data_IF_036922438664
#
_entry.id   IF_036922438664
#
_cell.length_a   1.000
_cell.length_b   1.000
_cell.length_c   1.000
_cell.angle_alpha   90.00
_cell.angle_beta   90.00
_cell.angle_gamma   90.00
#
_symmetry.space_group_name_H-M   'P 1'
#
loop_
_entity.id
_entity.type
_entity.pdbx_description
1 polymer ?
#
# COMPACT_ATOMS: atom_id res chain seq x y z
N UNK A 1 -13.83 -2.47 -25.86
CA UNK A 1 -12.92 -1.98 -25.27
C UNK A 1 -13.36 -1.90 -24.12
N UNK A 2 -13.94 -0.31 -23.98
CA UNK A 2 -14.01 0.00 -22.49
C UNK A 2 -15.43 -0.74 -21.40
N UNK A 3 -15.99 -1.35 -22.42
CA UNK A 3 -16.98 -2.51 -21.43
C UNK A 3 -16.19 -3.97 -21.55
N UNK A 4 -14.97 -4.27 -21.86
CA UNK A 4 -14.03 -5.23 -21.09
C UNK A 4 -13.15 -4.85 -20.11
N UNK A 5 -12.89 -3.50 -20.43
CA UNK A 5 -11.84 -2.88 -18.90
C UNK A 5 -12.80 -2.73 -17.76
N UNK A 6 -14.10 -2.74 -17.66
CA UNK A 6 -14.90 -2.46 -16.35
C UNK A 6 -15.64 -3.87 -16.06
N UNK A 7 -15.41 -4.59 -17.13
CA UNK A 7 -16.40 -5.90 -17.02
C UNK A 7 -15.86 -7.17 -15.92
N UNK A 8 -15.17 -6.37 -14.63
CA UNK A 8 -14.18 -7.19 -13.87
C UNK A 8 -15.43 -7.15 -12.64
N UNK A 9 -14.72 -8.20 -11.18
CA UNK A 9 -15.11 -8.14 -9.99
C UNK A 9 -15.04 -7.10 -9.49
N UNK A 10 -15.94 -6.42 -8.47
CA UNK A 10 -15.40 -5.06 -7.73
C UNK A 10 -14.74 -5.73 -6.89
N UNK A 11 -13.87 -5.03 -6.74
CA UNK A 11 -12.60 -5.09 -5.68
C UNK A 11 -13.19 -4.36 -4.38
N UNK A 12 -12.32 -4.77 -3.33
CA UNK A 12 -13.37 -4.56 -1.95
C UNK A 12 -12.81 -2.79 -1.32
N UNK A 13 -13.19 -2.27 -1.26
CA UNK A 13 -13.06 -0.79 -1.26
C UNK A 13 -12.12 -0.84 0.01
N UNK A 14 -11.29 -1.45 0.24
CA UNK A 14 -9.95 -1.35 1.39
C UNK A 14 -8.65 -1.76 0.19
N UNK A 15 -8.90 -2.19 -1.16
CA UNK A 15 -8.28 -2.38 -1.72
C UNK A 15 -7.97 -1.46 -3.10
N UNK A 16 -8.43 -0.11 -2.22
CA UNK A 16 -8.42 1.44 -2.89
C UNK A 16 -7.58 2.09 -1.93
N UNK A 17 -7.49 1.89 -0.66
CA UNK A 17 -6.55 2.40 0.36
C UNK A 17 -5.07 2.60 0.47
N UNK A 18 -4.60 2.70 -0.88
CA UNK A 18 -3.33 2.27 -0.87
C UNK A 18 -2.13 3.45 -0.78
N UNK A 19 -0.95 3.27 -0.31
CA UNK A 19 0.46 4.18 -0.49
C UNK A 19 -0.25 5.39 -1.30
N UNK A 20 -0.38 5.30 -2.28
CA UNK A 20 -0.79 5.94 -3.44
C UNK A 20 -1.81 7.19 -3.39
N UNK A 21 -2.56 7.02 -2.03
CA UNK A 21 -3.69 7.91 -1.55
C UNK A 21 -2.57 9.11 -1.06
N UNK A 22 -1.47 9.10 -0.26
CA UNK A 22 -0.49 10.06 0.46
C UNK A 22 0.27 10.83 -1.32
N UNK A 23 0.90 9.75 -1.93
CA UNK A 23 1.45 10.55 -3.15
C UNK A 23 0.35 11.46 -3.55
N UNK A 24 -0.78 11.18 -4.02
CA UNK A 24 -1.61 11.88 -4.51
C UNK A 24 -2.56 13.33 -4.08
N UNK A 25 -2.52 13.04 -2.33
CA UNK A 25 -2.37 14.00 -1.82
C UNK A 25 -0.97 15.43 -1.47
N UNK A 26 -0.12 15.18 -1.71
CA UNK A 26 1.25 15.37 -2.07
C UNK A 26 1.01 16.43 -3.43
N UNK A 27 0.48 15.54 -4.39
CA UNK A 27 0.48 16.17 -5.98
C UNK A 27 -1.00 17.18 -6.06
N UNK A 28 -2.08 16.95 -5.25
CA UNK A 28 -3.00 17.63 -4.98
C UNK A 28 -2.38 18.91 -4.45
N UNK A 29 -1.80 18.75 -2.96
CA UNK A 29 -1.24 20.22 -2.64
C UNK A 29 0.04 21.00 -3.66
N UNK A 30 0.39 20.23 -4.35
CA UNK A 30 1.45 20.80 -5.70
C UNK A 30 0.89 21.37 -6.93
N UNK A 31 -0.57 20.90 -6.85
CA UNK A 31 -1.30 21.61 -7.91
C UNK A 31 -1.95 22.87 -7.64
N UNK A 32 -2.38 23.21 -6.10
CA UNK A 32 -2.78 23.99 -5.69
C UNK A 32 -2.07 24.85 -5.53
N UNK A 33 -0.39 25.21 -5.57
CA UNK A 33 0.73 25.89 -5.09
C UNK A 33 0.84 26.21 -6.16
N UNK A 34 0.72 25.59 -7.57
CA UNK A 34 0.87 25.88 -8.54
C UNK A 34 0.10 26.84 -9.61
N UNK A 35 -1.31 26.94 -8.99
CA UNK A 35 -2.43 27.25 -9.58
C UNK A 35 -2.49 26.20 -11.12
N UNK A 36 -2.38 25.30 -11.12
CA UNK A 36 -2.72 24.45 -11.95
C UNK A 36 -3.83 24.61 -12.72
N UNK A 37 -3.31 24.00 -14.56
CA UNK A 37 -4.71 24.23 -14.71
C UNK A 37 -5.45 23.47 -14.56
N UNK A 38 -6.58 22.28 -15.93
CA UNK A 38 -7.84 21.55 -15.95
C UNK A 38 -7.06 20.48 -16.52
N UNK A 39 -6.84 20.58 -16.84
CA UNK A 39 -5.95 19.39 -17.51
C UNK A 39 -4.73 18.70 -16.61
N UNK A 40 -4.02 19.19 -15.96
CA UNK A 40 -3.46 18.80 -15.01
C UNK A 40 -4.34 18.17 -13.70
N UNK A 41 -5.41 19.02 -13.43
CA UNK A 41 -6.18 18.13 -12.01
C UNK A 41 -6.53 17.22 -12.97
N UNK A 42 -7.10 17.60 -13.68
CA UNK A 42 -8.07 15.74 -14.57
C UNK A 42 -6.99 14.77 -14.54
N UNK A 43 -5.85 14.98 -15.20
CA UNK A 43 -4.84 13.51 -15.33
C UNK A 43 -4.86 13.39 -13.38
N UNK A 44 -4.59 14.24 -12.82
CA UNK A 44 -4.02 13.90 -11.41
C UNK A 44 -5.64 13.10 -10.37
N UNK A 45 -6.84 13.59 -10.82
CA UNK A 45 -8.09 12.72 -10.43
C UNK A 45 -8.44 11.79 -11.28
N UNK A 46 -7.68 11.82 -12.25
CA UNK A 46 -8.11 10.22 -13.34
C UNK A 46 -6.88 9.33 -12.50
N UNK A 47 -5.79 9.73 -13.02
CA UNK A 47 -4.71 8.79 -12.99
C UNK A 47 -4.74 7.93 -10.96
N UNK A 48 -5.49 9.05 -10.29
CA UNK A 48 -5.84 8.60 -8.68
C UNK A 48 -6.78 7.76 -8.85
N UNK A 49 -8.05 7.68 -9.36
CA UNK A 49 -9.09 6.39 -9.21
C UNK A 49 -8.87 5.84 -10.07
N UNK A 50 -8.40 6.03 -11.41
CA UNK A 50 -8.37 4.68 -12.29
C UNK A 50 -6.80 4.07 -12.21
N UNK A 51 -5.83 4.49 -11.28
CA UNK A 51 -4.82 4.09 -10.93
C UNK A 51 -5.06 3.35 -9.98
N UNK A 52 -5.31 3.75 -8.99
CA UNK A 52 -5.83 2.86 -7.73
C UNK A 52 -6.53 1.62 -7.83
N UNK A 53 -8.10 1.98 -8.82
CA UNK A 53 -8.23 0.10 -9.24
C UNK A 53 -7.58 -0.86 -10.29
N UNK A 54 -6.55 -0.17 -11.31
CA UNK A 54 -6.10 -0.94 -11.99
C UNK A 54 -5.05 -1.55 -11.11
N UNK A 55 -4.29 -0.72 -10.17
CA UNK A 55 -2.59 -1.36 -9.38
C UNK A 55 -3.55 -1.97 -8.30
N UNK A 56 -4.41 -1.92 -7.82
CA UNK A 56 -5.16 -3.20 -7.14
C UNK A 56 -5.33 -4.21 -7.56
N UNK A 57 -6.20 -4.43 -8.93
CA UNK A 57 -5.57 -5.96 -9.68
C UNK A 57 -4.31 -6.22 -9.51
N UNK A 58 -3.62 -5.39 -10.65
CA UNK A 58 -1.89 -5.32 -10.76
C UNK A 58 -1.17 -6.16 -9.86
N UNK A 59 -1.12 -5.67 -8.37
CA UNK A 59 -0.68 -5.79 -7.53
C UNK A 59 -1.19 -7.69 -6.74
N UNK A 60 -2.52 -7.84 -6.88
CA UNK A 60 -3.48 -9.12 -6.29
C UNK A 60 -2.91 -10.04 -7.35
N UNK A 61 -2.82 -9.78 -8.43
CA UNK A 61 -2.43 -11.06 -9.65
C UNK A 61 -0.41 -11.17 -9.60
N UNK A 62 0.17 -10.34 -9.21
CA UNK A 62 1.31 -10.75 -9.31
C UNK A 62 1.60 -11.09 -7.77
N UNK A 63 1.20 -10.83 -6.46
CA UNK A 63 1.00 -11.54 -5.27
C UNK A 63 0.52 -12.98 -5.84
N UNK A 64 -0.18 -13.53 -5.85
CA UNK A 64 -0.90 -15.21 -6.35
C UNK A 64 0.15 -15.67 -7.54
N UNK A 65 0.61 -14.84 -8.67
CA UNK A 65 1.20 -15.85 -9.63
C UNK A 65 2.64 -15.26 -9.57
N UNK A 66 3.61 -14.28 -8.70
CA UNK A 66 4.47 -14.33 -8.82
C UNK A 66 5.11 -15.68 -8.06
N UNK A 67 6.59 -16.49 -8.55
CA UNK A 67 7.05 -17.11 -7.62
C UNK A 67 8.29 -16.24 -7.16
N UNK A 68 8.45 -15.36 -6.83
CA UNK A 68 9.94 -14.05 -7.06
C UNK A 68 9.58 -13.65 -5.69
N UNK A 69 9.70 -13.76 -4.42
CA UNK A 69 9.68 -13.86 -3.35
C UNK A 69 9.90 -12.17 -2.99
N UNK A 70 10.96 -11.40 -3.49
CA UNK A 70 11.35 -10.21 -3.77
C UNK A 70 9.97 -9.57 -4.88
N UNK A 71 9.85 -9.80 -5.65
CA UNK A 71 8.37 -8.99 -6.14
C UNK A 71 7.17 -9.06 -5.58
N UNK A 72 7.04 -10.54 -4.66
CA UNK A 72 5.51 -10.46 -3.95
C UNK A 72 5.72 -9.65 -2.90
N UNK A 73 7.30 -9.63 -1.93
CA UNK A 73 7.42 -8.31 -1.00
C UNK A 73 7.44 -7.14 -1.80
N UNK A 74 7.30 -6.76 -2.91
CA UNK A 74 7.37 -5.52 -3.12
C UNK A 74 6.14 -5.12 -3.16
N UNK A 75 5.13 -5.79 -3.84
CA UNK A 75 3.62 -5.70 -3.95
C UNK A 75 2.77 -5.72 -2.50
N UNK A 76 3.33 -6.68 -2.14
CA UNK A 76 2.77 -6.69 -0.48
C UNK A 76 3.00 -5.47 0.34
N UNK A 77 3.81 -4.79 0.22
CA UNK A 77 4.63 -3.61 0.74
C UNK A 77 3.59 -2.17 0.11
N UNK A 78 3.12 -2.64 -1.07
CA UNK A 78 2.69 -1.15 -1.88
C UNK A 78 1.26 -1.11 -1.74
N UNK A 79 0.81 -2.26 -1.38
CA UNK A 79 -0.93 -2.05 -1.31
C UNK A 79 -1.36 -1.94 0.23
N UNK A 80 -0.96 -2.40 1.39
CA UNK A 80 -1.15 -2.77 2.85
C UNK A 80 -0.80 -1.91 3.37
N UNK A 81 -1.91 -0.93 3.54
CA UNK A 81 -2.26 0.00 5.06
C UNK A 81 -2.64 -1.08 6.20
N UNK A 82 -3.48 -2.39 5.37
CA UNK A 82 -4.33 -3.36 5.81
C UNK A 82 -4.19 -3.90 7.00
N UNK A 83 -2.89 -4.08 7.48
CA UNK A 83 -2.75 -5.45 8.37
C UNK A 83 -1.20 -5.20 9.55
N UNK A 84 -0.85 -4.10 8.99
CA UNK A 84 0.53 -3.20 9.59
C UNK A 84 0.35 -2.65 10.58
N UNK A 85 -0.69 -1.71 11.12
CA UNK A 85 -0.65 -1.17 12.28
C UNK A 85 -0.42 -2.23 13.38
N UNK A 86 -1.61 -2.91 13.06
CA UNK A 86 -1.44 -3.53 14.70
C UNK A 86 -0.05 -4.26 14.73
N UNK A 87 0.41 -5.33 13.77
CA UNK A 87 1.77 -5.41 13.63
C UNK A 87 2.92 -4.73 14.21
N UNK A 88 2.88 -3.96 13.60
CA UNK A 88 3.60 -2.53 13.94
C UNK A 88 3.25 -2.21 15.73
N UNK A 89 2.48 -2.06 16.40
CA UNK A 89 2.05 -1.89 17.51
C UNK A 89 2.55 -3.05 17.94
N UNK A 90 2.35 -4.27 18.05
CA UNK A 90 2.96 -5.29 18.55
C UNK A 90 4.52 -6.13 18.63
N UNK A 91 4.61 -5.27 17.00
CA UNK A 91 6.78 -4.99 17.31
C UNK A 91 7.21 -4.03 17.81
N UNK A 92 6.70 -2.60 18.30
CA UNK A 92 7.27 -1.93 18.94
C UNK A 92 6.93 -1.93 19.88
N UNK A 93 5.73 -2.81 20.32
CA UNK A 93 5.51 -3.56 22.29
C UNK A 93 6.72 -4.44 22.30
N UNK A 94 6.95 -5.68 21.83
CA UNK A 94 7.52 -7.07 21.45
C UNK A 94 8.96 -6.22 21.78
N UNK A 95 9.60 -5.55 20.97
CA UNK A 95 11.24 -4.19 20.92
C UNK A 95 11.13 -3.72 22.29
N UNK A 96 9.69 -3.02 22.46
CA UNK A 96 10.12 -2.40 24.00
C UNK A 96 9.84 -3.38 25.09
N UNK A 97 9.52 -4.31 25.17
CA UNK A 97 9.52 -5.59 26.26
C UNK A 97 10.77 -6.16 26.62
N UNK A 98 11.36 -5.96 25.21
CA UNK A 98 13.04 -6.86 25.24
C UNK A 98 13.63 -5.40 26.02
N UNK A 99 13.90 -4.01 25.00
CA UNK A 99 14.41 -3.45 26.31
C UNK A 99 13.85 -2.19 26.77
N UNK A 100 13.43 -2.62 27.96
CA UNK A 100 12.93 -2.12 29.21
C UNK A 100 13.87 -1.21 29.41
N UNK A 101 13.41 0.11 29.77
CA UNK A 101 14.11 1.39 30.18
C UNK A 101 13.12 1.81 31.68
N UNK A 102 14.01 1.19 32.82
CA UNK A 102 13.06 1.80 34.34
C UNK A 102 13.98 3.53 34.23
N UNK A 103 13.22 4.44 34.55
CA UNK A 103 13.28 5.39 35.31
C UNK A 103 13.11 5.29 37.28
N UNK A 104 14.22 6.07 37.57
CA UNK A 104 14.69 5.83 39.01
C UNK A 104 13.93 7.94 39.84
N UNK A 105 12.67 7.94 39.87
CA UNK A 105 12.31 8.74 40.42
C UNK A 105 12.57 8.74 42.24
N UNK A 106 13.00 9.27 42.84
CA UNK A 106 13.14 9.36 44.17
C UNK A 106 13.62 7.26 44.51
N UNK A 107 12.59 7.17 45.67
CA UNK A 107 13.11 5.55 46.11
C UNK A 107 11.97 4.20 45.27
N UNK A 108 11.58 5.02 43.57
CA UNK A 108 10.45 4.21 43.53
C UNK A 108 11.02 3.81 41.89
N UNK A 109 11.36 2.76 41.79
CA UNK A 109 11.66 2.70 40.15
C UNK A 109 10.37 2.46 39.37
N UNK A 110 10.62 3.29 38.47
CA UNK A 110 9.12 3.07 37.52
C UNK A 110 9.37 2.76 35.91
N UNK A 111 8.76 2.21 35.28
CA UNK A 111 8.86 1.97 33.73
C UNK A 111 8.40 2.94 32.48
N UNK A 112 9.37 3.29 32.04
CA UNK A 112 9.94 4.77 30.94
C UNK A 112 8.59 4.72 30.29
N UNK A 113 6.86 4.75 30.84
CA UNK A 113 6.26 4.39 29.21
C UNK A 113 6.62 6.22 28.40
N UNK A 114 6.95 7.34 28.78
CA UNK A 114 7.38 8.10 27.89
C UNK A 114 8.32 7.38 26.83
N UNK A 115 9.32 6.55 27.02
CA UNK A 115 10.03 6.37 26.05
C UNK A 115 9.45 5.17 24.94
N UNK A 116 8.48 4.36 25.58
CA UNK A 116 7.80 3.72 24.48
C UNK A 116 6.81 4.17 23.91
N UNK A 117 6.02 5.40 24.20
CA UNK A 117 5.21 5.84 23.13
C UNK A 117 6.08 6.78 22.45
N UNK A 118 7.15 7.27 22.70
CA UNK A 118 8.51 7.88 21.58
C UNK A 118 8.97 6.52 20.44
N UNK A 119 9.00 5.77 21.03
CA UNK A 119 9.66 4.48 19.98
C UNK A 119 8.39 3.74 19.19
N UNK A 120 7.15 3.85 19.46
CA UNK A 120 6.09 3.35 18.93
C UNK A 120 5.52 4.87 17.83
N UNK A 121 5.45 5.47 18.28
CA UNK A 121 5.68 7.09 17.33
C UNK A 121 6.53 6.64 16.03
N UNK A 122 7.72 6.53 16.69
CA UNK A 122 9.28 6.68 15.90
C UNK A 122 9.17 5.63 14.34
N UNK A 123 8.31 4.58 15.16
CA UNK A 123 8.15 3.71 14.15
C UNK A 123 7.01 3.57 13.43
N UNK A 124 5.79 4.11 13.99
CA UNK A 124 4.82 4.50 13.00
C UNK A 124 5.22 5.21 11.89
N UNK A 125 5.73 6.60 12.33
CA UNK A 125 6.16 7.36 11.19
C UNK A 125 7.35 6.77 9.93
N UNK A 126 8.20 6.01 10.49
CA UNK A 126 9.06 5.80 9.58
C UNK A 126 8.49 4.75 8.71
N UNK A 127 7.62 4.10 9.10
CA UNK A 127 6.72 3.00 8.03
C UNK A 127 5.72 3.83 7.23
N UNK A 128 5.38 4.36 7.97
CA UNK A 128 4.94 5.46 6.78
C UNK A 128 5.55 6.39 5.78
N UNK A 129 6.62 6.80 6.23
CA UNK A 129 7.76 7.34 5.28
C UNK A 129 8.48 6.31 4.15
N UNK A 130 8.52 5.46 5.14
CA UNK A 130 9.00 4.11 4.07
C UNK A 130 8.22 3.54 3.20
N UNK A 131 6.22 3.62 3.08
CA UNK A 131 5.61 3.26 2.50
C UNK A 131 5.32 4.06 1.28
N UNK A 132 5.36 5.70 1.35
CA UNK A 132 5.42 6.90 0.94
C UNK A 132 6.71 6.77 -0.21
N UNK A 133 8.02 6.49 0.20
CA UNK A 133 8.86 6.17 -0.61
C UNK A 133 9.11 5.08 -1.82
N UNK A 134 8.24 4.26 -1.22
CA UNK A 134 8.00 2.96 -1.86
C UNK A 134 7.05 3.42 -3.13
N UNK A 135 5.73 3.88 -2.63
CA UNK A 135 4.84 4.43 -3.49
C UNK A 135 5.21 5.19 -4.69
N UNK A 136 6.15 6.02 -4.26
CA UNK A 136 6.88 7.05 -4.91
C UNK A 136 7.95 6.99 -6.16
N UNK A 137 8.97 5.50 -5.73
CA UNK A 137 9.56 4.74 -6.45
C UNK A 137 8.77 3.78 -7.26
N UNK A 138 7.59 2.99 -7.09
CA UNK A 138 7.01 2.38 -7.75
C UNK A 138 5.37 2.99 -8.64
N UNK A 139 5.41 4.51 -8.49
CA UNK A 139 4.44 5.54 -9.09
C UNK A 139 4.28 5.14 -10.69
N UNK A 140 5.85 4.83 -11.91
CA UNK A 140 5.23 4.79 -12.89
C UNK A 140 4.67 3.63 -12.74
N UNK A 141 5.32 2.15 -12.26
CA UNK A 141 4.64 1.17 -12.20
C UNK A 141 2.96 1.65 -12.27
N UNK A 142 2.61 1.98 -11.49
CA UNK A 142 0.72 2.65 -11.06
C UNK A 142 0.38 3.05 -11.67
N UNK A 143 0.98 3.85 -12.98
CA UNK A 143 0.60 4.87 -14.16
C UNK A 143 0.66 3.56 -15.05
N UNK A 144 1.37 2.72 -15.35
CA UNK A 144 1.33 1.60 -16.28
C UNK A 144 0.59 0.69 -16.23
N UNK A 145 -0.38 0.22 -14.90
CA UNK A 145 -1.47 -0.52 -14.41
C UNK A 145 -2.27 0.08 -15.16
N UNK A 146 -2.71 1.27 -15.38
CA UNK A 146 -3.98 1.74 -16.17
C UNK A 146 -3.57 1.07 -17.63
N UNK A 147 -3.02 1.28 -18.36
CA UNK A 147 -2.89 0.71 -19.50
C UNK A 147 -2.36 -0.77 -19.58
N UNK A 148 -2.23 -1.45 -18.84
CA UNK A 148 -1.71 -2.79 -19.29
C UNK A 148 -3.47 -3.62 -18.25
N UNK A 149 -4.28 -3.11 -17.72
CA UNK A 149 -5.29 -3.31 -17.19
C UNK A 149 -6.06 -4.77 -17.36
N UNK A 150 -6.41 -4.49 -18.96
CA UNK A 150 -7.52 -5.63 -19.55
C UNK A 150 -6.29 -7.05 -19.62
N UNK A 151 -5.03 -6.70 -19.97
CA UNK A 151 -4.10 -7.43 -20.19
C UNK A 151 -4.15 -8.72 -19.13
N UNK A 152 -3.69 -7.60 -17.81
CA UNK A 152 -4.03 -8.45 -16.76
C UNK A 152 -4.93 -9.36 -16.30
N UNK A 153 -5.98 -8.24 -16.41
CA UNK A 153 -7.81 -9.22 -16.00
C UNK A 153 -7.33 -10.59 -17.16
N UNK A 154 -7.16 -10.89 -18.30
CA UNK A 154 -7.28 -11.58 -19.13
C UNK A 154 -6.49 -12.68 -18.44
N UNK A 155 -5.20 -12.40 -17.90
CA UNK A 155 -3.75 -13.45 -17.30
C UNK A 155 -4.86 -13.74 -15.81
N UNK A 156 -5.70 -13.05 -15.17
CA UNK A 156 -5.75 -14.08 -14.27
C UNK A 156 -7.36 -14.19 -14.34
N UNK A 157 -7.95 -14.48 -15.30
CA UNK A 157 -9.19 -15.11 -15.90
C UNK A 157 -8.29 -16.79 -16.35
N UNK A 158 -7.51 -16.45 -16.81
CA UNK A 158 -6.67 -17.68 -17.59
C UNK A 158 -6.00 -18.92 -16.52
N UNK A 159 -5.65 -18.16 -15.74
CA UNK A 159 -5.09 -18.81 -14.04
C UNK A 159 -5.97 -19.70 -13.61
N UNK A 160 -7.22 -18.50 -13.07
CA UNK A 160 -8.52 -19.28 -12.68
C UNK A 160 -9.15 -20.40 -13.11
N UNK A 161 -9.56 -20.35 -14.44
CA UNK A 161 -9.60 -21.40 -15.40
C UNK A 161 -8.54 -22.98 -15.46
N UNK A 162 -7.28 -22.09 -14.73
CA UNK A 162 -6.59 -23.41 -14.92
C UNK A 162 -6.37 -24.04 -13.32
N UNK A 163 -6.73 -23.36 -12.78
CA UNK A 163 -6.85 -24.18 -11.05
C UNK A 163 -8.13 -24.74 -11.18
N UNK A 164 -9.12 -24.14 -11.81
CA UNK A 164 -10.59 -25.11 -11.90
C UNK A 164 -10.64 -26.09 -12.57
N UNK A 165 -9.77 -26.74 -13.67
CA UNK A 165 -9.19 -27.73 -14.50
C UNK A 165 -8.53 -28.83 -14.01
N UNK A 166 -7.35 -28.51 -12.74
CA UNK A 166 -6.60 -29.26 -12.17
C UNK A 166 -7.05 -29.56 -10.59
N UNK A 167 -8.19 -28.66 -10.96
CA UNK A 167 -8.95 -29.63 -9.23
C UNK A 167 -8.12 -29.12 -7.93
N UNK A 168 -7.38 -27.93 -8.01
CA UNK A 168 -6.80 -27.16 -7.14
C UNK A 168 -7.65 -25.92 -6.42
N UNK A 169 -8.77 -26.68 -5.19
CA UNK A 169 -9.35 -26.07 -4.65
C UNK A 169 -8.64 -26.29 -3.18
#
# INVERSE_FOLDING_TARGET
MLKQYFNTPKMPLVFYYTPYVAVHVVMVFNLLADNAGFLRWFWTIFTFLLGSYTYAWLSDYMLYTSQNNFVRYIFAKSVIFRSDFGTIVKNAHATNKQNRAFKIEGNKIREDNMLYVKRTFVSIVGNVIGKFILAFLLYPIFIISIFTHPIIIKKYKEVALQEEQSGMQ
#
